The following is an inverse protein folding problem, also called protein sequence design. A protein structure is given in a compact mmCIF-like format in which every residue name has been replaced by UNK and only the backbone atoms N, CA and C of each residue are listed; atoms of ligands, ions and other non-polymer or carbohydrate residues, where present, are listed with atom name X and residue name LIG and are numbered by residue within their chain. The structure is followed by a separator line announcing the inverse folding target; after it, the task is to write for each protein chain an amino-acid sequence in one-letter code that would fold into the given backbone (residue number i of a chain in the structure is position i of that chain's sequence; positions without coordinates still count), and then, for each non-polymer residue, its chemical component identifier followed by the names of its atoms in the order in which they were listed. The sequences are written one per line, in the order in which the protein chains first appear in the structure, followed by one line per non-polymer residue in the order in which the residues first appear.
data_IF_596085433240
#
_entry.id   IF_596085433240
#
_cell.length_a   1.000
_cell.length_b   1.000
_cell.length_c   1.000
_cell.angle_alpha   90.00
_cell.angle_beta   90.00
_cell.angle_gamma   90.00
#
_symmetry.space_group_name_H-M   'P 1'
#
loop_
_entity.id
_entity.type
_entity.pdbx_description
1 polymer ?
#
# COMPACT_ATOMS: atom_id res chain seq x y z
N UNK A 1 22.45 33.62 29.81
CA UNK A 1 22.71 31.77 30.39
C UNK A 1 21.07 31.96 30.05
N UNK A 2 20.39 31.14 29.20
CA UNK A 2 18.95 30.86 28.87
C UNK A 2 19.03 29.43 28.64
N UNK A 3 19.21 28.57 29.37
CA UNK A 3 19.23 26.89 29.00
C UNK A 3 18.33 26.59 30.15
N UNK A 4 17.04 26.21 30.40
CA UNK A 4 16.17 24.84 30.67
C UNK A 4 15.11 25.05 30.68
N UNK A 5 14.37 24.92 29.77
CA UNK A 5 12.96 24.40 29.07
C UNK A 5 12.76 23.50 28.31
N UNK A 6 13.86 22.46 27.77
CA UNK A 6 14.03 22.00 26.76
C UNK A 6 13.50 19.91 27.29
N UNK A 7 13.65 19.89 28.90
CA UNK A 7 13.51 18.33 29.14
C UNK A 7 12.57 18.65 30.22
N UNK A 8 10.90 18.53 30.02
CA UNK A 8 10.36 17.90 30.32
C UNK A 8 9.86 16.47 29.63
N UNK A 9 10.92 15.69 29.98
CA UNK A 9 10.59 14.15 30.03
C UNK A 9 9.04 13.81 30.17
N UNK A 10 8.21 13.51 28.86
CA UNK A 10 7.05 12.89 29.14
C UNK A 10 7.18 11.91 30.19
N UNK A 11 5.75 12.08 31.08
CA UNK A 11 5.53 11.50 32.23
C UNK A 11 5.31 10.36 31.70
N UNK A 12 5.18 8.80 32.30
CA UNK A 12 4.78 7.80 32.73
C UNK A 12 3.17 7.74 31.83
N UNK A 13 2.48 7.90 31.04
CA UNK A 13 1.03 8.39 31.21
C UNK A 13 0.29 9.30 30.28
N UNK A 14 1.37 9.77 29.53
CA UNK A 14 0.53 11.28 28.27
C UNK A 14 1.01 10.74 27.43
N UNK A 15 0.66 9.50 26.73
CA UNK A 15 0.65 9.29 25.24
C UNK A 15 -0.28 10.15 24.31
N UNK A 16 0.17 10.66 22.71
CA UNK A 16 -0.28 10.98 22.11
C UNK A 16 -1.79 9.85 21.84
N UNK A 17 -3.02 10.75 22.16
CA UNK A 17 -4.29 9.67 22.13
C UNK A 17 -4.93 9.86 20.63
N UNK A 18 -4.11 10.28 19.85
CA UNK A 18 -4.39 10.57 17.96
C UNK A 18 -3.51 8.75 17.91
N UNK A 19 -2.80 9.02 18.19
CA UNK A 19 -1.33 7.36 18.09
C UNK A 19 -1.73 6.30 18.85
N UNK A 20 -2.25 6.55 20.23
CA UNK A 20 -2.11 5.47 21.49
C UNK A 20 -3.10 5.73 22.31
N UNK A 21 -3.80 4.42 22.16
CA UNK A 21 -4.89 4.70 23.33
C UNK A 21 -4.58 3.72 24.22
N UNK A 22 -4.98 3.48 25.97
CA UNK A 22 -5.11 2.37 26.55
C UNK A 22 -6.04 1.91 27.02
N UNK A 23 -5.55 0.85 27.33
CA UNK A 23 -7.16 -0.51 27.13
C UNK A 23 -7.80 0.09 28.57
N UNK A 24 -9.31 -0.27 28.82
CA UNK A 24 -10.21 0.56 29.66
C UNK A 24 -10.37 -0.80 31.17
N UNK A 25 -9.54 -2.02 31.06
CA UNK A 25 -9.43 -2.51 32.10
C UNK A 25 -8.06 -2.78 32.67
N UNK A 26 -7.06 -3.25 31.84
CA UNK A 26 -5.58 -3.28 31.64
C UNK A 26 -4.74 -1.42 31.74
N UNK A 27 -4.63 -1.06 32.71
CA UNK A 27 -4.12 0.22 32.60
C UNK A 27 -2.69 0.62 32.51
N UNK A 28 -2.26 -0.71 32.26
CA UNK A 28 -0.86 -0.96 31.76
C UNK A 28 -0.55 -1.01 30.17
N UNK A 29 -1.59 -1.84 29.71
CA UNK A 29 -2.03 -2.22 28.31
C UNK A 29 -1.67 -0.91 27.30
N UNK A 30 -1.27 -0.80 26.36
CA UNK A 30 -1.35 0.23 25.40
C UNK A 30 -1.19 -0.14 24.15
N UNK A 31 -2.02 0.04 23.43
CA UNK A 31 -2.60 -0.27 22.03
C UNK A 31 -2.28 0.79 21.12
N UNK A 32 -2.32 0.67 19.86
CA UNK A 32 -2.35 1.85 18.90
C UNK A 32 -3.60 2.31 18.54
N UNK A 33 -4.03 3.53 18.31
CA UNK A 33 -5.48 4.24 17.78
C UNK A 33 -5.61 3.41 16.72
N UNK A 34 -6.18 3.15 15.92
CA UNK A 34 -5.94 2.88 14.89
C UNK A 34 -7.68 3.61 14.13
N UNK A 35 -8.63 4.07 15.38
CA UNK A 35 -10.07 4.88 14.85
C UNK A 35 -9.48 6.63 15.04
N UNK A 36 -8.15 6.96 15.81
CA UNK A 36 -8.02 7.97 15.65
C UNK A 36 -7.89 8.65 13.79
N UNK A 37 -8.34 9.93 14.01
CA UNK A 37 -8.14 10.83 12.34
C UNK A 37 -7.01 10.31 11.90
N UNK A 38 -6.80 9.75 10.93
CA UNK A 38 -4.91 9.54 10.28
C UNK A 38 -4.45 11.07 9.93
N UNK A 39 -3.58 11.48 10.84
CA UNK A 39 -2.74 12.52 10.67
C UNK A 39 -1.12 11.96 9.89
N UNK A 40 -0.99 12.84 9.08
CA UNK A 40 0.15 12.26 8.32
C UNK A 40 1.41 12.44 9.92
N UNK A 41 1.69 11.37 9.73
CA UNK A 41 3.36 11.43 10.70
C UNK A 41 3.98 12.16 10.66
N UNK A 42 5.13 13.15 11.17
CA UNK A 42 6.02 13.49 10.35
C UNK A 42 7.03 12.27 10.39
N UNK A 43 8.02 11.81 9.68
CA UNK A 43 9.15 11.21 9.23
C UNK A 43 9.88 10.80 10.97
N UNK A 44 9.87 11.87 11.91
CA UNK A 44 10.62 11.77 13.05
C UNK A 44 9.93 11.67 14.17
N UNK A 45 8.21 11.46 14.46
CA UNK A 45 7.40 11.10 15.55
C UNK A 45 8.25 10.18 16.02
N UNK A 46 8.50 8.98 15.60
CA UNK A 46 9.06 8.12 16.34
C UNK A 46 10.68 8.01 17.33
N UNK A 47 11.08 9.49 17.26
CA UNK A 47 12.34 9.46 17.86
C UNK A 47 11.90 9.86 19.66
N UNK A 48 10.95 10.72 19.69
CA UNK A 48 10.18 10.41 20.84
C UNK A 48 9.57 9.38 21.50
N UNK A 49 9.62 8.50 21.16
CA UNK A 49 8.74 7.68 21.80
C UNK A 49 9.62 6.19 22.71
N UNK A 50 8.35 6.11 23.59
CA UNK A 50 9.33 5.10 24.42
C UNK A 50 9.11 3.62 24.19
N UNK A 51 9.50 2.82 25.08
CA UNK A 51 9.22 1.27 24.74
C UNK A 51 8.44 0.65 24.38
N UNK A 52 6.97 1.18 25.18
CA UNK A 52 5.75 0.70 25.25
C UNK A 52 4.89 1.39 23.87
N UNK A 53 5.58 2.61 23.89
CA UNK A 53 4.79 3.12 22.15
C UNK A 53 5.55 2.14 21.06
N UNK A 54 6.89 2.27 21.22
CA UNK A 54 7.45 1.50 19.93
C UNK A 54 6.69 0.01 19.71
N UNK A 55 6.67 -0.54 20.86
CA UNK A 55 6.42 -2.22 20.89
C UNK A 55 4.73 -2.16 20.29
N UNK A 56 3.86 -1.21 20.73
CA UNK A 56 2.46 -0.71 20.45
C UNK A 56 2.05 -0.75 19.10
N UNK A 57 3.45 0.19 18.68
CA UNK A 57 3.44 0.62 16.91
C UNK A 57 3.44 -0.73 16.95
N UNK A 58 4.47 -1.71 16.62
CA UNK A 58 4.71 -2.95 16.07
C UNK A 58 3.75 -3.89 15.73
N UNK A 59 3.45 -4.19 17.11
CA UNK A 59 2.78 -5.11 17.44
C UNK A 59 1.00 -5.06 17.48
N UNK A 60 0.72 -3.84 17.68
CA UNK A 60 -0.72 -3.47 17.76
C UNK A 60 -0.84 -3.05 19.07
N UNK A 61 -0.02 -3.97 20.16
CA UNK A 61 -0.08 -3.58 21.67
C UNK A 61 1.34 -3.87 22.30
N UNK A 62 1.59 -3.14 23.86
CA UNK A 62 2.19 -3.53 24.26
C UNK A 62 1.67 -3.46 26.04
N UNK A 63 2.65 -4.32 27.15
CA UNK A 63 2.57 -4.61 28.27
C UNK A 63 1.08 -4.93 28.45
N UNK A 64 0.78 -6.22 27.52
CA UNK A 64 -0.67 -6.79 27.88
C UNK A 64 -0.94 -8.36 28.38
N UNK A 65 -1.45 -7.95 29.31
CA UNK A 65 -1.31 -8.90 30.54
C UNK A 65 -2.23 -10.36 30.59
N UNK A 66 -3.16 -10.69 29.55
CA UNK A 66 -3.82 -11.51 28.52
C UNK A 66 -3.40 -11.93 27.28
N UNK A 67 -4.00 -13.04 26.98
CA UNK A 67 -3.80 -13.70 25.48
C UNK A 67 -4.84 -12.90 25.19
N UNK A 68 -6.08 -12.68 25.57
CA UNK A 68 -7.00 -11.57 24.82
C UNK A 68 -6.81 -10.32 24.50
N UNK A 69 -5.87 -9.62 24.71
CA UNK A 69 -5.42 -8.51 24.74
C UNK A 69 -4.58 -8.73 23.79
N UNK A 70 -3.88 -9.82 23.78
CA UNK A 70 -2.58 -10.23 22.54
C UNK A 70 -3.29 -10.44 21.27
N UNK A 71 -4.47 -11.26 21.66
CA UNK A 71 -5.29 -11.78 20.06
C UNK A 71 -5.58 -10.29 19.02
N UNK A 72 -5.99 -9.16 20.13
CA UNK A 72 -6.50 -7.72 20.05
C UNK A 72 -5.46 -7.22 18.98
N UNK A 73 -4.12 -7.01 19.80
CA UNK A 73 -3.17 -6.65 19.20
C UNK A 73 -2.48 -7.18 18.22
N UNK A 74 -2.71 -8.37 17.88
CA UNK A 74 -2.37 -9.16 16.69
C UNK A 74 -3.04 -8.41 15.36
N UNK A 75 -4.44 -8.43 15.42
CA UNK A 75 -5.58 -7.87 14.44
C UNK A 75 -4.84 -6.64 14.25
N UNK A 76 -4.17 -5.40 14.57
CA UNK A 76 -3.76 -3.93 14.76
C UNK A 76 -2.71 -4.04 13.82
N UNK A 77 -1.23 -5.02 13.74
CA UNK A 77 -0.51 -4.79 12.54
C UNK A 77 -0.06 -6.28 12.70
N UNK A 78 -0.38 -6.45 11.12
CA UNK A 78 0.08 -7.91 10.33
C UNK A 78 0.54 -7.45 9.22
N UNK A 79 2.49 -7.92 9.51
CA UNK A 79 3.02 -8.09 8.05
C UNK A 79 2.55 -8.78 6.95
N UNK A 80 1.36 -9.83 6.92
CA UNK A 80 1.42 -10.87 6.01
C UNK A 80 -0.25 -9.71 5.33
N UNK A 81 -0.53 -8.74 5.74
CA UNK A 81 -1.61 -7.61 4.84
C UNK A 81 -0.68 -6.83 3.72
N UNK A 82 0.83 -6.86 4.19
CA UNK A 82 1.72 -6.17 3.08
C UNK A 82 2.26 -7.05 2.14
N UNK A 83 2.33 -7.89 2.43
CA UNK A 83 2.35 -9.62 1.54
C UNK A 83 1.03 -9.57 0.68
N UNK A 84 0.05 -9.90 1.07
CA UNK A 84 -0.77 -10.00 1.14
C UNK A 84 -1.02 -8.64 -0.26
N UNK A 85 -1.25 -7.56 -0.11
CA UNK A 85 -1.35 -6.51 -0.90
C UNK A 85 0.00 -6.40 -2.29
N UNK A 86 1.04 -7.19 -1.97
CA UNK A 86 1.75 -6.88 -2.80
C UNK A 86 1.55 -8.56 -3.66
N UNK A 87 0.91 -9.17 -3.31
CA UNK A 87 0.23 -10.27 -3.99
C UNK A 87 -0.63 -9.88 -5.27
N UNK A 88 -1.38 -9.05 -4.66
CA UNK A 88 -2.70 -8.54 -5.11
C UNK A 88 -2.63 -7.26 -6.12
N UNK A 89 -1.50 -6.30 -6.25
CA UNK A 89 -0.38 -5.97 -6.97
C UNK A 89 -0.14 -6.21 -8.13
N UNK A 90 0.63 -7.20 -8.26
CA UNK A 90 1.18 -8.28 -8.77
C UNK A 90 0.30 -8.95 -9.37
N UNK A 91 -0.74 -9.52 -8.99
CA UNK A 91 -1.86 -10.02 -9.77
C UNK A 91 -2.46 -9.13 -10.81
N UNK A 92 -2.51 -7.67 -10.73
CA UNK A 92 -3.49 -6.92 -11.13
C UNK A 92 -2.66 -6.26 -12.35
N UNK A 93 -1.45 -6.43 -12.24
CA UNK A 93 -0.04 -5.84 -13.10
C UNK A 93 -0.16 -7.04 -14.53
N UNK A 94 0.23 -7.91 -13.85
CA UNK A 94 0.00 -9.46 -14.83
C UNK A 94 -1.00 -9.04 -15.62
N UNK A 95 -2.33 -9.00 -15.17
CA UNK A 95 -3.80 -9.01 -15.79
C UNK A 95 -3.79 -8.29 -16.80
N UNK A 96 -3.58 -7.22 -16.53
CA UNK A 96 -3.64 -5.87 -17.42
C UNK A 96 -2.71 -5.98 -18.22
N UNK A 97 -1.52 -6.59 -18.60
CA UNK A 97 -0.55 -7.02 -19.62
C UNK A 97 -1.06 -7.91 -20.02
N UNK A 98 -1.80 -8.75 -19.85
CA UNK A 98 -2.45 -9.81 -20.62
C UNK A 98 -3.53 -9.26 -21.16
N UNK A 99 -4.44 -8.30 -20.83
CA UNK A 99 -5.49 -7.55 -21.70
C UNK A 99 -5.15 -6.68 -22.54
N UNK A 100 -4.23 -6.30 -22.62
CA UNK A 100 -3.22 -4.87 -23.21
C UNK A 100 -3.09 -6.12 -24.75
N UNK A 101 -2.57 -7.28 -24.03
CA UNK A 101 -1.44 -7.96 -25.39
C UNK A 101 -2.71 -9.22 -25.95
N UNK A 102 -3.89 -9.08 -25.62
CA UNK A 102 -5.14 -9.99 -25.85
C UNK A 102 -5.73 -8.98 -26.73
N UNK A 103 -5.97 -7.74 -26.49
CA UNK A 103 -6.70 -6.08 -27.51
C UNK A 103 -5.73 -6.45 -28.91
N UNK A 104 -4.75 -6.26 -28.99
CA UNK A 104 -3.52 -5.91 -29.84
C UNK A 104 -3.53 -7.35 -30.68
N UNK A 105 -4.07 -8.53 -29.87
CA UNK A 105 -3.94 -9.63 -31.02
C UNK A 105 -4.90 -10.00 -31.45
N UNK A 106 -5.98 -9.54 -31.39
CA UNK A 106 -7.79 -9.29 -31.66
C UNK A 106 -7.80 -8.48 -32.52
N UNK A 107 -7.04 -7.27 -32.72
CA UNK A 107 -7.30 -6.27 -33.23
C UNK A 107 -6.73 -6.39 -34.88
N UNK A 108 -5.21 -7.01 -34.36
CA UNK A 108 -4.23 -7.55 -35.59
C UNK A 108 -4.54 -8.85 -36.38
N UNK A 109 -5.48 -9.27 -35.49
CA UNK A 109 -6.50 -10.62 -36.35
C UNK A 109 -7.17 -10.18 -37.20
N UNK A 110 -8.18 -8.97 -36.60
CA UNK A 110 -9.02 -8.92 -37.42
C UNK A 110 -8.49 -7.30 -38.84
N UNK A 111 -7.66 -6.50 -38.07
CA UNK A 111 -8.21 -5.54 -39.37
C UNK A 111 -6.38 -5.13 -39.25
N UNK A 112 -5.78 -6.26 -38.78
CA UNK A 112 -3.63 -6.12 -39.28
C UNK A 112 -3.34 -7.01 -40.47
N UNK A 113 -2.22 -6.71 -40.42
CA UNK A 113 -1.81 -7.48 -42.05
C UNK A 113 -2.39 -8.28 -43.15
N UNK A 114 -2.59 -9.62 -41.99
CA UNK A 114 -3.08 -10.94 -42.12
C UNK A 114 -4.70 -11.21 -42.08
N UNK A 115 -5.49 -10.04 -41.27
CA UNK A 115 -7.07 -10.23 -41.04
C UNK A 115 -7.66 -9.84 -42.00
N UNK A 116 -8.85 -10.13 -41.80
CA UNK A 116 -10.50 -10.44 -43.30
C UNK A 116 -10.52 -8.47 -43.37
N UNK A 117 -10.91 -7.84 -42.81
CA UNK A 117 -10.85 -6.07 -42.95
C UNK A 117 -9.78 -5.69 -43.29
N UNK A 118 -10.01 -4.69 -44.18
CA UNK A 118 -9.26 -3.87 -44.99
C UNK A 118 -9.82 -2.53 -45.15
N UNK A 119 -8.81 -2.09 -45.62
CA UNK A 119 -9.26 -0.20 -45.91
C UNK A 119 -9.43 0.56 -44.80
N UNK A 120 -9.51 1.94 -45.00
CA UNK A 120 -9.08 3.37 -44.04
C UNK A 120 -9.74 2.96 -42.82
N UNK A 121 -10.75 2.39 -43.22
CA UNK A 121 -11.85 2.33 -41.43
C UNK A 121 -11.12 0.91 -40.42
N UNK A 122 -10.43 0.03 -41.18
CA UNK A 122 -9.80 -1.00 -40.27
C UNK A 122 -8.24 -0.52 -39.84
N UNK A 123 -8.24 0.44 -40.24
CA UNK A 123 -6.87 1.07 -40.20
C UNK A 123 -6.91 2.22 -38.94
N UNK A 124 -8.13 2.61 -38.66
CA UNK A 124 -8.01 3.20 -37.84
C UNK A 124 -8.69 2.74 -36.74
N UNK A 125 -9.50 1.45 -36.69
CA UNK A 125 -9.89 0.83 -36.01
C UNK A 125 -9.01 0.22 -35.17
N UNK A 126 -8.02 -0.21 -35.97
CA UNK A 126 -6.74 -1.03 -35.55
C UNK A 126 -5.55 0.22 -34.68
N UNK A 127 -5.65 1.08 -35.64
CA UNK A 127 -4.79 2.17 -34.62
C UNK A 127 -5.35 2.78 -33.08
N UNK A 128 -6.45 2.83 -32.44
CA UNK A 128 -7.18 3.46 -31.79
C UNK A 128 -7.33 1.54 -30.93
N UNK A 129 -7.17 0.71 -31.42
CA UNK A 129 -7.00 -0.65 -30.22
C UNK A 129 -5.87 -0.82 -29.78
N UNK A 130 -5.10 -0.64 -30.30
CA UNK A 130 -3.04 -0.30 -30.65
C UNK A 130 -3.09 0.89 -29.53
N UNK A 131 -3.85 2.03 -29.64
CA UNK A 131 -3.52 2.97 -28.87
C UNK A 131 -4.20 2.92 -27.04
N UNK A 132 -5.25 2.09 -27.00
CA UNK A 132 -6.05 1.73 -25.75
C UNK A 132 -4.99 0.64 -25.28
N UNK A 133 -4.41 -0.39 -25.72
CA UNK A 133 -3.83 -1.74 -25.04
C UNK A 133 -2.28 -1.00 -24.85
N UNK A 134 -1.58 -0.20 -25.78
CA UNK A 134 -0.54 0.33 -25.03
C UNK A 134 -0.88 1.36 -23.86
N UNK A 135 -1.87 2.25 -23.92
CA UNK A 135 -2.71 2.48 -22.47
C UNK A 135 -2.41 2.02 -21.37
N UNK A 136 -3.23 0.63 -21.62
CA UNK A 136 -3.27 -0.31 -20.10
C UNK A 136 -1.72 -0.85 -19.98
N UNK A 137 -1.09 -0.93 -21.03
CA UNK A 137 0.22 -1.95 -20.94
C UNK A 137 0.75 -0.79 -19.68
N UNK A 138 0.71 0.88 -20.87
CA UNK A 138 1.81 1.77 -19.41
C UNK A 138 1.24 1.77 -18.41
N UNK A 139 -0.21 1.77 -17.76
CA UNK A 139 -0.51 1.60 -16.46
C UNK A 139 -0.21 0.47 -15.50
N UNK A 140 0.35 -0.70 -16.27
CA UNK A 140 -0.02 -1.71 -15.84
C UNK A 140 2.04 -1.95 -15.44
N UNK A 141 3.18 -1.05 -16.38
CA UNK A 141 3.99 -1.10 -16.20
C UNK A 141 4.39 0.11 -14.66
N UNK A 142 3.16 0.96 -14.56
CA UNK A 142 3.59 1.84 -13.56
C UNK A 142 3.38 1.25 -12.04
N UNK A 143 2.20 0.43 -12.01
CA UNK A 143 2.26 -0.53 -10.69
C UNK A 143 3.78 -1.17 -10.67
N UNK A 144 4.29 -1.39 -11.57
CA UNK A 144 5.70 -1.63 -11.26
C UNK A 144 7.03 -0.83 -11.07
N UNK A 145 5.71 0.27 -10.60
CA UNK A 145 7.24 1.35 -10.20
C UNK A 145 7.70 2.15 -11.55
N UNK A 146 8.28 3.17 -10.75
CA UNK A 146 9.83 4.19 -12.52
C UNK A 146 10.60 3.44 -12.71
N UNK A 147 11.29 2.47 -12.10
CA UNK A 147 12.19 1.36 -12.11
C UNK A 147 12.00 0.33 -12.57
N UNK A 148 12.08 -0.66 -13.47
CA UNK A 148 12.25 -2.21 -13.43
C UNK A 148 12.57 -2.74 -12.12
N UNK A 149 13.59 -1.70 -11.54
CA UNK A 149 14.46 -2.36 -10.41
C UNK A 149 13.82 -2.34 -9.01
N UNK A 150 12.78 -1.38 -9.01
CA UNK A 150 11.74 -1.50 -7.52
C UNK A 150 10.29 -1.56 -8.08
N UNK A 151 9.59 -2.50 -8.72
CA UNK A 151 8.62 -2.45 -8.53
C UNK A 151 7.56 -2.33 -7.12
N UNK A 152 6.50 -1.78 -7.28
CA UNK A 152 5.22 -1.37 -5.92
C UNK A 152 4.93 -2.62 -5.25
N UNK A 153 4.53 -4.08 -5.55
CA UNK A 153 4.94 -5.06 -5.38
C UNK A 153 5.82 -5.80 -4.74
N UNK A 154 7.16 -5.50 -4.98
CA UNK A 154 8.26 -6.29 -4.22
C UNK A 154 8.45 -4.64 -2.80
N UNK A 155 8.57 -4.01 -3.13
CA UNK A 155 8.71 -2.92 -2.21
C UNK A 155 7.07 -3.12 -0.92
N UNK A 156 6.00 -3.67 -1.47
CA UNK A 156 5.43 -4.16 -0.24
C UNK A 156 5.91 -5.09 0.24
N UNK A 157 6.89 -6.14 -0.34
CA UNK A 157 7.29 -7.34 0.40
C UNK A 157 8.10 -7.05 1.37
N UNK A 158 9.14 -6.30 0.94
CA UNK A 158 10.01 -5.90 1.58
C UNK A 158 9.84 -4.62 2.74
N UNK A 159 8.91 -4.30 2.69
CA UNK A 159 7.95 -3.42 3.88
C UNK A 159 7.36 -4.32 4.90
N UNK A 160 6.48 -5.50 4.22
CA UNK A 160 6.42 -6.68 5.28
C UNK A 160 7.74 -7.37 5.70
N UNK A 161 8.73 -7.88 5.21
CA UNK A 161 9.83 -8.27 5.93
C UNK A 161 10.82 -7.41 6.90
N UNK A 162 10.35 -5.70 6.27
CA UNK A 162 11.45 -5.64 7.30
C UNK A 162 10.33 -5.12 9.31
N UNK A 163 9.35 -5.38 8.70
CA UNK A 163 8.31 -4.95 9.79
C UNK A 163 8.35 -6.37 10.46
N UNK A 164 8.44 -7.77 10.04
CA UNK A 164 8.64 -9.09 10.50
C UNK A 164 10.07 -8.52 11.26
N UNK A 165 10.87 -8.37 10.93
CA UNK A 165 12.07 -7.98 11.59
C UNK A 165 12.20 -7.49 12.49
N UNK A 166 11.62 -5.58 12.71
CA UNK A 166 11.49 -5.22 13.39
C UNK A 166 10.61 -5.65 14.82
N UNK A 167 9.41 -6.25 14.26
CA UNK A 167 8.55 -6.79 15.63
C UNK A 167 9.65 -7.58 16.15
N UNK A 168 10.20 -8.97 15.48
CA UNK A 168 10.86 -9.72 16.47
C UNK A 168 12.02 -9.17 16.69
N UNK A 169 12.84 -7.94 16.59
CA UNK A 169 13.71 -7.72 17.18
C UNK A 169 13.42 -6.60 18.40
N UNK A 170 12.52 -6.15 18.60
CA UNK A 170 11.84 -5.71 19.46
C UNK A 170 11.68 -6.06 21.23
N UNK A 171 11.07 -7.87 20.39
CA UNK A 171 10.42 -8.37 21.47
C UNK A 171 11.42 -9.42 21.93
N UNK A 172 12.43 -9.26 21.18
CA UNK A 172 13.66 -10.28 21.57
C UNK A 172 14.42 -9.01 22.69
N UNK A 173 14.77 -7.58 22.53
CA UNK A 173 15.08 -6.95 22.73
C UNK A 173 13.92 -6.34 24.85
N UNK A 174 13.02 -6.71 24.73
CA UNK A 174 11.48 -6.61 25.46
C UNK A 174 12.47 -7.92 26.35
N UNK A 175 12.25 -9.19 26.28
CA UNK A 175 12.67 -10.30 26.83
C UNK A 175 13.88 -10.34 27.38
N UNK A 176 14.79 -9.79 26.94
CA UNK A 176 16.14 -9.80 27.32
C UNK A 176 16.16 -8.41 28.36
N UNK A 177 15.41 -7.53 28.61
CA UNK A 177 15.40 -6.66 29.68
C UNK A 177 14.76 -6.50 30.52
N UNK A 178 13.58 -7.34 30.27
CA UNK A 178 12.72 -8.08 31.28
C UNK A 178 12.96 -9.16 32.33
N UNK A 179 14.23 -9.86 31.55
CA UNK A 179 15.58 -10.37 32.55
C UNK A 179 16.36 -10.41 33.11
N UNK A 180 16.99 -8.99 32.58
CA UNK A 180 17.99 -8.00 33.05
C UNK A 180 17.54 -7.46 34.36
N UNK A 181 15.98 -6.95 34.33
CA UNK A 181 15.48 -5.98 35.75
C UNK A 181 15.24 -7.24 36.68
N UNK A 182 14.79 -8.78 36.68
CA UNK A 182 14.66 -10.12 37.32
C UNK A 182 15.75 -10.01 37.87
N UNK A 183 17.02 -10.12 37.03
CA UNK A 183 18.71 -10.75 37.36
C UNK A 183 18.67 -9.15 39.00
N UNK A 184 18.24 -7.87 38.92
CA UNK A 184 18.98 -6.83 39.29
C UNK A 184 17.80 -6.70 40.63
N UNK A 185 16.70 -7.49 40.83
CA UNK A 185 16.22 -7.65 42.27
C UNK A 185 15.11 -6.51 42.10
N UNK A 186 15.15 -5.38 41.34
CA UNK A 186 14.53 -3.98 41.76
C UNK A 186 12.77 -4.40 40.89
N UNK A 187 12.61 -5.27 40.15
CA UNK A 187 11.65 -5.12 39.58
C UNK A 187 10.04 -6.68 39.88
N UNK A 188 9.32 -6.59 40.28
CA UNK A 188 8.56 -7.63 40.45
C UNK A 188 8.17 -8.15 39.64
N UNK A 189 7.69 -9.59 39.57
CA UNK A 189 7.25 -10.47 38.97
C UNK A 189 5.64 -10.61 38.86
N UNK A 190 4.37 -10.06 38.63
CA UNK A 190 3.33 -9.55 38.42
C UNK A 190 2.97 -11.21 38.37
N UNK A 191 1.59 -11.62 38.81
CA UNK A 191 0.71 -12.68 38.98
C UNK A 191 0.46 -13.22 37.52
N UNK A 192 0.56 -12.44 36.55
CA UNK A 192 0.77 -13.12 35.13
C UNK A 192 1.84 -13.15 34.53
N UNK A 193 2.87 -13.28 34.91
CA UNK A 193 4.19 -13.70 34.85
C UNK A 193 4.99 -13.07 34.07
N UNK A 194 4.53 -11.35 33.69
CA UNK A 194 5.00 -10.53 33.34
C UNK A 194 5.82 -9.58 34.20
N UNK A 195 7.04 -9.09 34.22
CA UNK A 195 8.04 -8.21 34.60
C UNK A 195 7.36 -6.84 35.06
N UNK A 196 7.79 -6.24 35.60
CA UNK A 196 7.24 -4.48 35.84
C UNK A 196 8.61 -4.06 35.61
N UNK A 197 8.81 -4.11 34.61
CA UNK A 197 10.20 -3.37 34.35
C UNK A 197 10.25 -2.00 34.46
N UNK A 198 8.96 -1.58 34.42
CA UNK A 198 8.98 0.11 34.71
C UNK A 198 9.56 0.27 36.26
N UNK A 199 9.70 -0.55 37.22
CA UNK A 199 10.19 0.07 38.29
C UNK A 199 11.34 -0.18 38.39
N UNK A 200 12.86 -0.41 37.18
CA UNK A 200 13.93 -0.03 37.14
C UNK A 200 13.82 0.59 36.17
N UNK A 201 14.28 2.18 36.25
CA UNK A 201 14.55 3.45 36.09
C UNK A 201 15.91 3.01 34.99
N UNK A 202 16.61 2.68 35.46
CA UNK A 202 18.35 2.34 34.61
C UNK A 202 17.88 0.88 33.48
N UNK A 203 17.20 0.47 33.82
CA UNK A 203 16.63 -0.76 32.36
C UNK A 203 15.43 -0.15 31.28
N UNK A 204 14.69 0.44 32.13
CA UNK A 204 13.62 1.74 31.12
C UNK A 204 14.56 2.30 30.45
N UNK A 205 15.66 2.88 30.37
CA UNK A 205 16.70 4.21 29.86
C UNK A 205 17.41 3.15 28.98
N UNK A 206 18.03 2.10 29.43
CA UNK A 206 18.23 1.52 28.75
C UNK A 206 17.89 0.44 27.46
N UNK A 207 16.60 0.13 27.36
CA UNK A 207 15.44 -0.56 26.97
C UNK A 207 15.14 0.34 25.86
N UNK A 208 14.57 1.78 25.95
CA UNK A 208 14.35 3.01 25.62
C UNK A 208 15.22 3.30 24.24
N UNK A 209 16.86 3.42 24.55
CA UNK A 209 17.67 3.54 23.71
C UNK A 209 17.87 2.19 22.75
N UNK A 210 17.79 0.77 23.30
CA UNK A 210 18.02 -0.27 22.22
C UNK A 210 16.78 -0.67 21.20
N UNK A 211 15.56 -0.36 21.97
CA UNK A 211 14.63 -0.24 21.11
C UNK A 211 14.14 0.94 19.94
N UNK A 212 14.68 2.01 20.13
CA UNK A 212 14.96 3.00 19.23
C UNK A 212 15.92 2.47 17.76
N UNK A 213 16.17 1.73 17.85
CA UNK A 213 17.63 1.29 16.67
C UNK A 213 16.54 0.45 16.12
N UNK A 214 15.89 -0.49 16.30
CA UNK A 214 14.91 -1.40 15.38
C UNK A 214 14.24 0.02 14.25
N UNK A 215 12.75 0.35 15.08
CA UNK A 215 11.92 1.20 14.52
C UNK A 215 12.79 2.27 14.05
N UNK A 216 13.86 2.84 14.22
CA UNK A 216 14.53 3.93 12.98
C UNK A 216 15.19 3.02 11.52
N UNK A 217 15.96 1.86 11.97
CA UNK A 217 16.03 0.53 10.86
C UNK A 217 14.97 0.86 10.09
N UNK A 218 13.87 0.01 10.63
CA UNK A 218 12.05 0.16 9.97
C UNK A 218 12.04 1.37 9.43
N UNK A 219 12.22 2.39 10.03
CA UNK A 219 11.89 4.09 9.22
C UNK A 219 12.59 4.62 7.83
N UNK A 220 14.41 3.68 7.94
CA UNK A 220 15.07 4.60 7.34
C UNK A 220 14.69 3.39 6.26
N UNK A 221 13.95 2.03 6.20
CA UNK A 221 13.04 1.07 4.92
C UNK A 221 12.24 1.64 4.25
N UNK A 222 10.95 2.09 4.89
CA UNK A 222 9.48 2.21 4.54
C UNK A 222 9.37 3.35 3.80
N UNK A 223 10.28 3.95 3.16
CA UNK A 223 10.46 4.73 1.57
C UNK A 223 9.59 4.38 0.55
N UNK A 224 7.88 3.96 0.52
CA UNK A 224 6.96 3.97 -0.36
C UNK A 224 7.38 5.44 -0.79
N UNK A 225 8.20 5.60 -1.71
CA UNK A 225 8.38 6.60 -2.94
C UNK A 225 6.74 6.48 -3.74
N UNK A 226 5.90 6.96 -3.01
CA UNK A 226 4.42 7.28 -3.69
C UNK A 226 4.54 8.71 -4.56
N UNK A 227 5.71 9.51 -4.47
CA UNK A 227 5.58 10.17 -5.27
C UNK A 227 6.56 10.02 -6.65
N UNK A 228 6.50 8.61 -7.03
CA UNK A 228 6.87 8.26 -8.42
C UNK A 228 5.76 7.44 -9.04
N UNK A 229 4.35 7.57 -8.58
CA UNK A 229 3.03 7.29 -9.20
C UNK A 229 2.85 8.27 -10.44
N UNK A 230 3.89 7.72 -11.80
CA UNK A 230 3.53 8.92 -12.86
C UNK A 230 1.63 8.90 -13.35
N UNK A 231 1.15 9.73 -13.25
CA UNK A 231 0.03 9.83 -14.67
C UNK A 231 0.15 10.32 -15.74
N UNK A 232 0.31 9.36 -17.22
CA UNK A 232 0.18 9.60 -18.18
C UNK A 232 -1.53 10.41 -18.61
N UNK A 233 -0.77 10.83 -19.96
CA UNK A 233 -1.63 11.53 -20.61
C UNK A 233 -2.25 10.71 -22.14
N UNK A 234 -3.23 10.58 -21.98
CA UNK A 234 -3.36 9.40 -22.85
C UNK A 234 -3.00 9.29 -24.45
N UNK A 235 -2.06 8.74 -24.93
CA UNK A 235 -1.98 8.98 -26.62
C UNK A 235 -2.65 8.81 -27.32
N UNK A 236 -2.92 10.20 -28.05
CA UNK A 236 -3.89 10.23 -29.12
C UNK A 236 -4.25 9.33 -30.61
N UNK A 237 -4.71 9.22 -30.56
CA UNK A 237 -4.73 8.10 -32.02
C UNK A 237 -4.44 8.67 -32.86
N UNK A 238 -3.08 8.21 -33.82
CA UNK A 238 -2.22 9.09 -34.47
C UNK A 238 -3.63 9.36 -35.90
N UNK A 239 -3.67 10.36 -35.94
CA UNK A 239 -4.23 11.51 -37.16
C UNK A 239 -3.92 12.04 -38.27
N UNK A 240 -2.88 11.19 -39.37
CA UNK A 240 -2.43 11.81 -40.17
C UNK A 240 -3.66 12.83 -40.84
N UNK A 241 -3.58 14.47 -40.78
CA UNK A 241 -4.46 15.21 -40.96
C UNK A 241 -4.48 15.33 -42.92
N UNK A 242 -5.22 14.40 -43.08
CA UNK A 242 -5.91 14.49 -44.22
C UNK A 242 -6.90 14.97 -44.36
N UNK A 243 -7.57 15.99 -44.46
CA UNK A 243 -9.36 16.04 -44.86
C UNK A 243 -9.58 14.60 -46.01
N UNK A 244 -10.76 14.41 -46.07
CA UNK A 244 -11.23 13.55 -46.80
C UNK A 244 -11.91 14.64 -47.94
N UNK A 245 -11.82 14.11 -49.31
CA UNK A 245 -12.20 14.97 -49.94
C UNK A 245 -13.47 15.44 -49.85
N UNK A 246 -14.03 16.39 -50.79
CA UNK A 246 -15.43 17.10 -50.54
C UNK A 246 -16.27 15.88 -51.49
N UNK A 247 -17.25 15.48 -51.00
CA UNK A 247 -18.25 14.35 -51.36
C UNK A 247 -18.77 15.42 -52.34
N UNK A 248 -18.88 15.27 -53.57
CA UNK A 248 -19.56 15.25 -54.88
C UNK A 248 -21.34 14.99 -55.02
N UNK A 249 -21.54 16.38 -54.46
CA UNK A 249 -23.04 15.98 -54.83
C UNK A 249 -23.37 16.01 -56.37
N UNK A 250 -23.60 14.94 -56.74
CA UNK A 250 -24.27 14.61 -57.84
C UNK A 250 -25.40 13.38 -57.64
N UNK A 251 -26.04 13.70 -57.37
CA UNK A 251 -27.65 12.34 -57.51
C UNK A 251 -27.06 11.46 -57.45
N UNK A 252 -27.98 10.89 -56.19
CA UNK A 252 -28.52 9.44 -56.10
C UNK A 252 -29.12 8.84 -56.94
N UNK A 253 -29.33 7.11 -57.34
CA UNK A 253 -30.59 6.94 -58.02
C UNK A 253 -31.77 6.69 -57.31
N UNK A 254 -32.87 7.07 -58.19
CA UNK A 254 -34.13 6.84 -57.39
C UNK A 254 -34.39 5.84 -56.78
N UNK A 255 -35.51 6.02 -55.64
CA UNK A 255 -35.51 4.75 -54.29
C UNK A 255 -36.66 3.71 -55.38
N UNK A 256 -36.40 2.67 -55.00
CA UNK A 256 -37.39 1.58 -56.01
C UNK A 256 -38.67 1.66 -55.63
N UNK A 257 -39.49 1.13 -56.59
CA UNK A 257 -41.24 0.99 -56.90
C UNK A 257 -41.85 0.23 -55.20
N UNK A 258 -42.47 0.47 -55.08
CA UNK A 258 -43.48 -0.01 -53.66
C UNK A 258 -43.67 -1.06 -54.08
N UNK A 259 -43.72 -2.39 -53.00
CA UNK A 259 -44.37 -3.57 -53.53
C UNK A 259 -45.76 -3.87 -54.10
N UNK A 260 -46.19 -4.71 -54.76
CA UNK A 260 -47.70 -4.68 -55.22
C UNK A 260 -48.12 -5.46 -54.13
N UNK A 261 -49.28 -5.05 -54.17
CA UNK A 261 -50.52 -6.19 -53.35
C UNK A 261 -50.59 -7.43 -53.47
N UNK A 262 -50.66 -8.57 -52.96
CA UNK A 262 -50.95 -9.72 -52.84
C UNK A 262 -52.37 -9.97 -54.39
N UNK A 263 -52.65 -10.95 -54.81
CA UNK A 263 -54.14 -11.04 -55.46
C UNK A 263 -55.23 -11.67 -54.35
N UNK A 264 -56.45 -11.14 -54.42
CA UNK A 264 -57.57 -11.47 -53.85
C UNK A 264 -57.64 -13.08 -53.84
N UNK A 265 -58.30 -13.52 -52.57
CA UNK A 265 -58.46 -15.01 -52.73
C UNK A 265 -59.70 -15.88 -53.37
N UNK A 266 -59.95 -16.66 -54.05
CA UNK A 266 -61.12 -17.53 -54.88
C UNK A 266 -62.24 -17.91 -53.86
#
# INVERSE_FOLDING_TARGET
MAESEENERLKFGDYDADVFRKDEIDEHAVFINHKAPYQDGKDEDFRAWDWKQIKAALWGGAALSSDALWEQAWHEVDPNTLYAAGNAFLHIQETMHAVAKNLEAQANAVAGEHGSWKGQAAGVFLAKIQTLANNIKDNADRLGGPDTVHPVPSKLYDNGRWLAWARDAVNQIDQHYAQVARWRGVADVMDNGLVKVSDDEEVVKAMNIEMQKPIKKLADNYGVTVDQVRTTTPVPPGGSGEKPPPIDKKGGPPPPPPPKNPPPPK
#
